data_IF_141246078878
#
_entry.id   IF_141246078878
#
_cell.length_a   1.000
_cell.length_b   1.000
_cell.length_c   1.000
_cell.angle_alpha   90.00
_cell.angle_beta   90.00
_cell.angle_gamma   90.00
#
_symmetry.space_group_name_H-M   'P 1'
#
loop_
_entity.id
_entity.type
_entity.pdbx_description
1 polymer ?
#
# COMPACT_ATOMS: atom_id res chain seq x y z
N UNK A 1 -16.10 -40.61 -20.46
CA UNK A 1 -15.31 -39.41 -19.99
C UNK A 1 -14.92 -38.81 -18.81
N UNK A 2 -15.50 -39.50 -17.88
CA UNK A 2 -15.17 -38.94 -16.46
C UNK A 2 -13.75 -39.49 -15.97
N UNK A 3 -13.24 -40.85 -16.63
CA UNK A 3 -11.83 -41.37 -16.44
C UNK A 3 -10.74 -40.10 -16.77
N UNK A 4 -11.08 -39.74 -18.12
CA UNK A 4 -9.76 -38.33 -19.09
C UNK A 4 -10.30 -37.38 -18.22
N UNK A 5 -11.36 -36.90 -17.65
CA UNK A 5 -11.43 -35.53 -16.83
C UNK A 5 -11.19 -35.66 -15.40
N UNK A 6 -10.94 -36.94 -14.73
CA UNK A 6 -10.41 -36.73 -13.66
C UNK A 6 -9.00 -37.24 -13.75
N UNK A 7 -8.72 -37.94 -14.74
CA UNK A 7 -6.83 -38.27 -15.11
C UNK A 7 -6.15 -37.05 -15.16
N UNK A 8 -7.10 -35.51 -15.89
CA UNK A 8 -6.56 -34.77 -16.30
C UNK A 8 -6.38 -33.74 -15.32
N UNK A 9 -7.35 -33.80 -14.32
CA UNK A 9 -7.80 -32.98 -12.96
C UNK A 9 -6.84 -32.97 -11.85
N UNK A 10 -6.37 -34.50 -11.76
CA UNK A 10 -5.49 -34.98 -11.00
C UNK A 10 -4.75 -34.85 -11.07
N UNK A 11 -3.72 -33.92 -12.24
CA UNK A 11 -2.72 -33.73 -12.69
C UNK A 11 -2.26 -32.36 -12.72
N UNK A 12 -3.08 -31.14 -12.54
CA UNK A 12 -3.20 -29.94 -12.01
C UNK A 12 -2.81 -29.61 -10.48
N UNK A 13 -1.30 -29.18 -10.30
CA UNK A 13 -1.56 -28.98 -8.79
C UNK A 13 -2.49 -27.78 -8.88
N UNK A 14 -2.32 -28.06 -7.34
CA UNK A 14 -3.24 -26.58 -7.01
C UNK A 14 -2.46 -25.38 -7.30
N UNK A 15 -0.79 -25.52 -7.20
CA UNK A 15 -0.05 -24.07 -7.51
C UNK A 15 0.52 -23.94 -9.35
N UNK A 16 -0.05 -24.88 -10.17
CA UNK A 16 0.06 -24.50 -11.42
C UNK A 16 -1.56 -24.62 -11.68
N UNK A 17 -2.40 -24.28 -11.31
CA UNK A 17 -4.08 -23.79 -11.18
C UNK A 17 -3.60 -22.20 -10.58
N UNK A 18 -2.82 -22.31 -9.31
CA UNK A 18 -2.71 -20.93 -8.82
C UNK A 18 -1.99 -19.51 -9.95
N UNK A 19 -0.69 -20.26 -10.45
CA UNK A 19 0.01 -19.67 -11.82
C UNK A 19 -0.92 -19.45 -13.14
N UNK A 20 -1.73 -20.30 -13.45
CA UNK A 20 -2.20 -20.51 -14.28
C UNK A 20 -3.08 -19.54 -14.26
N UNK A 21 -3.68 -19.23 -12.74
CA UNK A 21 -4.92 -17.69 -12.75
C UNK A 21 -3.57 -16.64 -12.05
N UNK A 22 -2.82 -16.58 -12.02
CA UNK A 22 -2.33 -15.35 -11.85
C UNK A 22 -1.61 -15.13 -13.14
N UNK A 23 -1.26 -15.70 -14.27
CA UNK A 23 -0.62 -15.54 -15.65
C UNK A 23 -2.07 -14.98 -16.27
N UNK A 24 -3.09 -15.06 -16.32
CA UNK A 24 -4.55 -15.00 -16.57
C UNK A 24 -4.86 -13.81 -16.28
N UNK A 25 -4.65 -13.17 -14.89
CA UNK A 25 -5.52 -11.98 -14.46
C UNK A 25 -4.00 -11.11 -14.93
N UNK A 26 -2.99 -11.05 -14.90
CA UNK A 26 -1.54 -10.10 -15.28
C UNK A 26 -1.52 -9.92 -17.03
N UNK A 27 -2.38 -11.13 -17.61
CA UNK A 27 -2.59 -11.04 -18.86
C UNK A 27 -4.02 -10.38 -19.33
N UNK A 28 -4.91 -9.77 -18.47
CA UNK A 28 -5.80 -9.17 -18.71
C UNK A 28 -7.20 -10.07 -19.08
N UNK A 29 -6.60 -10.93 -19.54
CA UNK A 29 -7.21 -12.28 -19.79
C UNK A 29 -8.69 -12.94 -18.87
N UNK A 30 -8.71 -12.05 -17.60
CA UNK A 30 -9.85 -12.52 -16.60
C UNK A 30 -10.69 -11.42 -16.74
N UNK A 31 -12.03 -11.64 -17.14
CA UNK A 31 -12.91 -10.54 -17.46
C UNK A 31 -13.07 -9.81 -15.80
N UNK A 32 -14.05 -9.13 -15.98
CA UNK A 32 -14.38 -8.31 -14.37
C UNK A 32 -15.55 -9.12 -13.90
N UNK A 33 -16.16 -9.44 -14.80
CA UNK A 33 -17.30 -10.38 -14.41
C UNK A 33 -16.77 -11.98 -13.94
N UNK A 34 -16.02 -12.00 -14.21
CA UNK A 34 -15.29 -13.96 -14.11
C UNK A 34 -14.50 -13.47 -12.67
N UNK A 35 -13.97 -12.16 -12.18
CA UNK A 35 -13.15 -12.03 -11.15
C UNK A 35 -14.01 -11.69 -10.02
N UNK A 36 -15.04 -11.08 -10.43
CA UNK A 36 -16.63 -11.05 -9.37
C UNK A 36 -16.96 -12.40 -8.72
N UNK A 37 -17.72 -13.10 -10.12
CA UNK A 37 -17.94 -14.34 -9.51
C UNK A 37 -17.26 -15.24 -8.88
N UNK A 38 -15.54 -15.58 -9.33
CA UNK A 38 -14.52 -16.05 -8.63
C UNK A 38 -14.60 -15.93 -7.10
N UNK A 39 -14.73 -14.68 -7.04
CA UNK A 39 -14.35 -13.86 -5.87
C UNK A 39 -15.39 -14.35 -4.38
N UNK A 40 -16.97 -13.92 -5.07
CA UNK A 40 -18.18 -14.37 -4.77
C UNK A 40 -17.82 -15.86 -4.22
N UNK A 41 -17.65 -16.91 -4.99
CA UNK A 41 -18.14 -18.32 -4.77
C UNK A 41 -16.81 -18.83 -4.11
N UNK A 42 -15.22 -18.24 -3.92
CA UNK A 42 -14.17 -18.15 -2.61
C UNK A 42 -14.97 -17.71 -1.42
N UNK A 43 -15.46 -16.41 -0.97
CA UNK A 43 -16.07 -16.43 -0.11
C UNK A 43 -17.57 -17.12 0.69
N UNK A 44 -18.07 -17.83 -0.41
CA UNK A 44 -18.80 -18.73 0.08
C UNK A 44 -18.36 -20.45 0.54
N UNK A 45 -16.96 -20.41 0.00
CA UNK A 45 -16.38 -21.10 0.47
C UNK A 45 -15.57 -20.75 2.17
N UNK A 46 -16.05 -19.91 2.75
CA UNK A 46 -15.41 -19.67 4.14
C UNK A 46 -13.72 -19.00 3.67
N UNK A 47 -13.51 -18.44 5.01
CA UNK A 47 -12.31 -17.44 5.33
C UNK A 47 -11.04 -18.69 4.81
N UNK A 48 -10.98 -19.49 5.48
CA UNK A 48 -10.03 -20.35 5.46
C UNK A 48 -9.42 -20.61 3.54
N UNK A 49 -10.53 -21.40 3.36
CA UNK A 49 -10.65 -21.54 1.43
C UNK A 49 -10.19 -20.35 0.96
N UNK A 50 -10.83 -19.35 1.15
CA UNK A 50 -10.48 -17.37 0.31
C UNK A 50 -9.04 -17.26 0.79
N UNK A 51 -8.54 -17.29 1.95
CA UNK A 51 -7.36 -17.02 2.35
C UNK A 51 -6.03 -18.46 1.17
N UNK A 52 -6.32 -19.62 1.58
CA UNK A 52 -5.60 -20.22 0.18
C UNK A 52 -5.42 -20.51 -0.59
N UNK A 53 -6.74 -19.66 -1.25
CA UNK A 53 -6.78 -19.36 -2.73
C UNK A 53 -5.86 -18.13 -3.29
N UNK A 54 -6.15 -17.11 -2.23
CA UNK A 54 -5.48 -15.77 -2.75
C UNK A 54 -4.19 -15.42 -2.06
N UNK A 55 -3.68 -16.02 -0.69
CA UNK A 55 -2.39 -15.89 -0.32
C UNK A 55 -1.49 -16.21 -1.08
N UNK A 56 -1.50 -17.24 -2.20
CA UNK A 56 -0.51 -17.39 -2.92
C UNK A 56 -0.17 -16.94 -3.80
N UNK A 57 -1.51 -16.11 -4.52
CA UNK A 57 -1.66 -15.01 -5.46
C UNK A 57 -0.84 -13.98 -4.76
N UNK A 58 -0.59 -13.48 -4.13
CA UNK A 58 -0.02 -12.24 -3.31
C UNK A 58 1.49 -13.13 -3.25
N UNK A 59 1.87 -14.27 -2.86
CA UNK A 59 3.17 -14.17 -2.60
C UNK A 59 3.97 -14.13 -4.22
N UNK A 60 3.22 -14.29 -5.39
CA UNK A 60 3.56 -14.22 -6.58
C UNK A 60 3.54 -12.77 -6.89
N UNK A 61 2.46 -11.90 -6.70
CA UNK A 61 2.53 -10.79 -6.96
C UNK A 61 4.40 -9.86 -6.00
N UNK A 62 4.12 -10.29 -5.19
CA UNK A 62 5.36 -9.50 -4.51
C UNK A 62 6.62 -10.23 -4.48
N UNK A 63 6.70 -11.15 -5.31
CA UNK A 63 7.77 -11.94 -6.05
C UNK A 63 7.94 -11.02 -7.43
N UNK A 64 7.29 -11.06 -7.96
CA UNK A 64 6.86 -10.20 -9.35
C UNK A 64 7.43 -8.41 -9.08
N UNK A 65 7.01 -8.01 -7.90
CA UNK A 65 7.41 -6.59 -8.03
C UNK A 65 8.45 -6.66 -7.60
N UNK A 66 9.57 -7.45 -6.77
CA UNK A 66 10.90 -7.63 -6.54
C UNK A 66 11.77 -7.86 -7.61
N UNK A 67 11.47 -8.66 -8.97
CA UNK A 67 12.56 -9.02 -9.81
C UNK A 67 12.09 -8.09 -11.05
N UNK A 68 10.98 -7.31 -11.15
CA UNK A 68 10.58 -6.72 -12.24
C UNK A 68 11.30 -5.09 -12.09
N UNK A 69 11.54 -4.57 -13.10
CA UNK A 69 12.24 -3.28 -13.28
C UNK A 69 11.30 -1.74 -13.79
N UNK A 70 11.72 -0.86 -13.58
CA UNK A 70 10.70 0.18 -14.11
C UNK A 70 10.76 0.15 -15.68
N UNK A 71 11.94 -0.84 -16.26
CA UNK A 71 12.22 -0.83 -17.65
C UNK A 71 11.19 -1.82 -18.09
N UNK A 72 10.78 -2.83 -17.76
CA UNK A 72 9.75 -4.16 -18.06
C UNK A 72 8.46 -3.70 -18.13
N UNK A 73 8.04 -3.79 -19.24
CA UNK A 73 6.75 -3.39 -19.77
C UNK A 73 5.37 -3.82 -18.74
N UNK A 74 5.64 -4.81 -18.53
CA UNK A 74 5.21 -5.21 -17.06
C UNK A 74 4.93 -5.18 -15.95
N UNK A 75 5.89 -3.97 -15.51
CA UNK A 75 6.29 -3.66 -14.31
C UNK A 75 4.77 -3.13 -13.11
N UNK A 76 3.72 -3.19 -14.03
CA UNK A 76 2.39 -2.45 -13.09
C UNK A 76 1.45 -3.63 -13.18
N UNK A 77 2.09 -4.72 -13.46
CA UNK A 77 1.10 -5.64 -13.47
C UNK A 77 0.97 -6.43 -11.75
N UNK A 78 1.69 -6.37 -11.31
CA UNK A 78 1.79 -7.01 -9.79
C UNK A 78 0.48 -5.91 -8.85
N UNK A 79 1.00 -4.71 -9.46
CA UNK A 79 0.16 -3.65 -8.37
C UNK A 79 -1.06 -3.22 -9.06
N UNK A 80 -1.36 -3.70 -10.67
CA UNK A 80 -2.46 -3.31 -11.42
C UNK A 80 -3.71 -4.58 -10.75
N UNK A 81 -3.11 -6.20 -10.63
CA UNK A 81 -3.96 -6.86 -10.33
C UNK A 81 -4.06 -6.86 -8.46
N UNK A 82 -3.11 -6.55 -8.15
CA UNK A 82 -3.32 -6.25 -6.68
C UNK A 82 -4.26 -5.32 -6.40
N UNK A 83 -4.31 -4.08 -6.94
CA UNK A 83 -5.86 -3.21 -6.90
C UNK A 83 -7.03 -3.59 -7.69
N UNK A 84 -6.75 -4.53 -8.92
CA UNK A 84 -8.16 -5.20 -9.15
C UNK A 84 -9.00 -6.27 -7.60
N UNK A 85 -7.82 -7.21 -7.10
CA UNK A 85 -8.45 -7.71 -6.53
C UNK A 85 -9.14 -7.04 -4.97
N UNK A 86 -8.18 -5.35 -4.47
CA UNK A 86 -9.00 -4.64 -3.41
C UNK A 86 -10.33 -4.10 -4.26
N UNK A 87 -10.33 -3.77 -5.51
CA UNK A 87 -11.62 -3.19 -6.04
C UNK A 87 -13.34 -3.83 -6.32
N UNK A 88 -12.61 -5.29 -5.89
CA UNK A 88 -14.15 -6.06 -5.87
C UNK A 88 -14.94 -6.12 -4.53
N UNK A 89 -16.21 -5.84 -4.82
CA UNK A 89 -17.10 -5.85 -3.48
C UNK A 89 -18.16 -6.98 -3.82
N UNK A 90 -18.06 -7.51 -2.34
CA UNK A 90 -18.70 -8.68 -2.33
C UNK A 90 -19.90 -8.70 -1.42
N UNK A 91 -21.37 -8.53 -1.55
CA UNK A 91 -22.19 -8.35 -0.19
C UNK A 91 -21.42 -7.24 0.24
N UNK A 92 -21.61 -6.02 0.12
CA UNK A 92 -20.77 -4.89 0.49
C UNK A 92 -19.75 -5.02 1.38
N UNK A 93 -18.85 -5.70 1.20
CA UNK A 93 -17.37 -5.60 1.56
C UNK A 93 -16.36 -6.20 0.70
N UNK A 94 -14.95 -5.78 0.96
CA UNK A 94 -13.89 -6.34 0.19
C UNK A 94 -13.29 -7.53 0.64
N UNK A 95 -13.81 -8.88 -0.03
CA UNK A 95 -13.19 -9.57 1.10
C UNK A 95 -11.66 -9.57 0.47
N UNK A 96 -11.49 -9.94 -0.56
CA UNK A 96 -9.26 -9.20 -0.48
C UNK A 96 -8.73 -8.30 0.24
N UNK A 97 -9.79 -7.05 0.57
CA UNK A 97 -8.95 -6.39 1.53
C UNK A 97 -9.10 -6.84 3.28
N UNK A 98 -9.97 -7.91 3.33
CA UNK A 98 -9.73 -8.14 4.40
C UNK A 98 -8.96 -9.59 5.02
N UNK A 99 -8.98 -10.14 4.00
CA UNK A 99 -7.82 -11.68 3.75
C UNK A 99 -6.65 -11.56 3.86
N UNK A 100 -5.94 -9.93 3.02
CA UNK A 100 -4.70 -9.62 3.19
C UNK A 100 -4.26 -9.43 4.74
N UNK A 101 -4.98 -8.86 5.54
CA UNK A 101 -4.79 -8.47 6.90
C UNK A 101 -4.16 -9.64 7.68
N UNK A 102 -5.18 -11.10 7.18
CA UNK A 102 -4.85 -12.32 7.88
C UNK A 102 -3.42 -12.89 7.68
N UNK A 103 -2.81 -12.16 6.44
CA UNK A 103 -1.61 -13.32 6.66
C UNK A 103 -0.61 -12.87 7.29
N UNK A 104 0.69 -13.77 7.83
CA UNK A 104 1.66 -13.55 8.80
C UNK A 104 2.68 -12.16 8.52
N UNK A 105 2.69 -12.34 7.19
CA UNK A 105 3.70 -10.70 6.95
C UNK A 105 2.78 -9.15 6.46
N UNK A 106 1.52 -9.35 7.10
CA UNK A 106 0.76 -7.50 6.63
C UNK A 106 1.25 -6.53 7.74
N UNK A 107 2.47 -7.09 8.99
CA UNK A 107 3.14 -6.40 9.49
C UNK A 107 2.71 -6.41 11.10
N UNK A 108 3.66 -7.38 11.63
CA UNK A 108 3.50 -7.40 13.65
C UNK A 108 4.36 -6.37 14.43
N UNK A 109 5.11 -5.56 13.44
CA UNK A 109 6.57 -5.25 14.16
C UNK A 109 7.48 -5.11 13.49
N UNK A 110 8.58 -4.82 14.20
CA UNK A 110 10.02 -4.78 13.24
C UNK A 110 10.36 -6.21 13.90
N UNK A 111 11.89 -7.22 13.10
CA UNK A 111 12.08 -8.20 13.33
C UNK A 111 13.58 -8.07 13.04
N UNK A 112 14.13 -7.01 12.90
CA UNK A 112 15.76 -6.69 13.14
C UNK A 112 15.40 -5.22 13.34
N UNK A 113 16.64 -4.07 13.65
CA UNK A 113 16.81 -2.75 13.44
C UNK A 113 16.84 -2.48 12.30
N UNK A 114 17.08 -2.63 10.87
CA UNK A 114 16.19 -3.11 9.62
C UNK A 114 15.09 -1.99 9.42
N UNK A 115 14.09 -1.87 10.44
CA UNK A 115 12.48 -1.99 10.57
C UNK A 115 12.22 -1.23 8.94
N UNK A 116 12.88 0.10 8.85
CA UNK A 116 12.09 0.57 7.68
C UNK A 116 12.53 -0.06 6.29
N UNK A 117 13.55 -0.79 6.27
CA UNK A 117 13.39 -1.90 5.11
C UNK A 117 12.54 -3.14 5.07
N UNK A 118 12.58 -3.41 6.14
CA UNK A 118 11.22 -4.63 6.50
C UNK A 118 10.31 -4.45 6.00
N UNK A 119 9.46 -3.15 6.46
CA UNK A 119 8.22 -2.77 6.12
C UNK A 119 7.82 -2.94 4.81
N UNK A 120 8.99 -2.39 4.25
CA UNK A 120 8.73 -1.77 2.72
C UNK A 120 8.95 -3.04 1.73
N UNK A 121 10.08 -3.79 2.13
CA UNK A 121 10.51 -5.35 1.30
C UNK A 121 9.64 -6.52 2.08
N UNK A 122 9.53 -6.56 2.82
CA UNK A 122 8.61 -7.88 4.08
C UNK A 122 7.20 -8.21 3.84
N UNK A 123 6.13 -6.96 3.77
CA UNK A 123 5.07 -7.01 3.64
C UNK A 123 4.42 -6.94 2.21
N UNK A 124 3.23 -6.95 2.35
CA UNK A 124 2.20 -7.25 0.62
C UNK A 124 2.35 -5.71 0.46
N UNK A 125 1.40 -4.67 1.01
CA UNK A 125 1.78 -3.40 0.44
C UNK A 125 2.88 -2.88 0.00
N UNK A 126 3.99 -2.84 1.38
CA UNK A 126 4.93 -2.69 1.07
C UNK A 126 5.71 -2.65 -0.02
N UNK A 127 6.07 -4.48 -0.79
CA UNK A 127 6.30 -5.04 -1.44
C UNK A 127 6.00 -4.50 -2.93
N UNK A 128 4.62 -4.64 -3.09
CA UNK A 128 3.92 -4.32 -4.46
C UNK A 128 3.93 -2.72 -4.84
N UNK A 129 3.81 -2.04 -3.92
CA UNK A 129 4.54 0.20 -3.67
C UNK A 129 5.51 -0.34 -3.87
N UNK A 130 6.45 -0.95 -4.12
CA UNK A 130 7.77 -0.23 -4.25
C UNK A 130 8.25 -0.62 -5.52
N UNK A 131 8.70 0.16 -6.28
CA UNK A 131 9.02 -0.21 -8.05
C UNK A 131 10.07 0.89 -7.66
N UNK A 132 11.51 0.51 -7.91
CA UNK A 132 12.99 1.15 -7.45
C UNK A 132 12.87 2.88 -9.19
N UNK A 133 13.55 3.66 -8.66
CA UNK A 133 13.35 4.60 -9.44
C UNK A 133 14.90 5.06 -9.88
N UNK A 134 15.71 4.83 -8.54
CA UNK A 134 17.00 5.54 -8.83
C UNK A 134 17.97 3.55 -9.14
N UNK A 135 19.07 4.78 -9.84
CA UNK A 135 20.38 3.95 -10.15
C UNK A 135 21.00 2.75 -9.04
N UNK A 136 21.00 3.50 -7.91
CA UNK A 136 21.56 3.41 -6.81
C UNK A 136 20.96 1.69 -6.28
N UNK A 137 19.49 2.23 -6.75
CA UNK A 137 18.52 0.90 -6.22
C UNK A 137 18.48 -0.31 -7.01
N UNK A 138 18.26 0.13 -8.50
CA UNK A 138 18.35 -0.46 -9.59
C UNK A 138 19.15 -0.03 -10.60
N UNK A 139 20.55 -0.77 -10.75
CA UNK A 139 21.25 -0.72 -11.94
C UNK A 139 20.68 -1.03 -13.20
N UNK A 140 19.59 -1.78 -13.29
CA UNK A 140 19.59 -1.87 -14.91
C UNK A 140 18.57 -0.80 -15.74
N UNK A 141 18.20 0.18 -15.01
CA UNK A 141 17.57 1.41 -15.50
C UNK A 141 18.53 2.09 -15.97
N UNK A 142 19.94 2.03 -15.98
CA UNK A 142 21.13 2.23 -16.86
C UNK A 142 21.00 1.86 -18.35
N UNK A 143 20.31 1.07 -18.24
CA UNK A 143 19.97 0.40 -19.74
C UNK A 143 18.71 1.14 -20.55
N UNK A 144 17.97 1.91 -19.89
CA UNK A 144 16.70 2.67 -20.82
C UNK A 144 18.14 3.99 -21.12
N UNK A 145 18.77 4.72 -20.29
CA UNK A 145 19.34 5.39 -20.77
C UNK A 145 20.35 5.08 -21.98
N UNK A 146 20.71 4.47 -22.40
CA UNK A 146 21.89 3.76 -23.18
C UNK A 146 20.80 3.19 -24.53
N UNK A 147 19.64 3.05 -24.70
CA UNK A 147 18.75 2.61 -25.44
C UNK A 147 18.42 3.98 -26.62
N UNK A 148 18.27 4.68 -26.17
CA UNK A 148 17.57 6.23 -26.61
C UNK A 148 18.06 7.25 -27.07
N UNK A 149 19.48 7.52 -26.46
CA UNK A 149 20.24 8.78 -26.48
C UNK A 149 19.36 10.09 -26.31
N UNK A 150 18.24 9.72 -26.03
CA UNK A 150 17.42 11.09 -25.54
C UNK A 150 16.99 11.24 -24.00
N UNK A 151 17.72 11.68 -23.56
CA UNK A 151 17.51 11.72 -21.76
C UNK A 151 15.95 12.15 -21.70
N UNK A 152 15.56 13.46 -22.45
CA UNK A 152 14.18 13.92 -22.51
C UNK A 152 12.96 12.95 -22.60
N UNK A 153 13.32 11.82 -23.77
CA UNK A 153 12.27 10.81 -24.04
C UNK A 153 12.37 9.77 -22.94
N UNK A 154 13.46 9.22 -22.36
CA UNK A 154 13.55 8.47 -21.16
C UNK A 154 13.19 8.71 -19.75
N UNK A 155 13.25 10.47 -19.67
CA UNK A 155 12.65 10.84 -18.89
C UNK A 155 10.87 11.16 -18.07
N UNK A 156 11.11 11.30 -19.65
CA UNK A 156 9.14 11.44 -19.67
C UNK A 156 8.21 9.79 -19.67
N UNK A 157 9.31 8.62 -20.24
CA UNK A 157 8.34 7.36 -20.28
C UNK A 157 9.13 7.29 -18.27
N UNK A 158 9.90 7.38 -17.99
CA UNK A 158 9.71 7.09 -16.63
C UNK A 158 8.76 7.79 -15.66
N UNK A 159 8.70 8.88 -16.13
CA UNK A 159 7.46 9.94 -15.34
C UNK A 159 6.17 9.11 -15.76
N UNK A 160 5.90 9.05 -16.56
CA UNK A 160 4.32 8.01 -17.29
C UNK A 160 4.05 6.90 -16.48
N UNK A 161 5.62 6.17 -16.47
CA UNK A 161 5.19 4.42 -15.97
C UNK A 161 5.15 5.15 -13.96
N UNK A 162 6.10 6.19 -13.67
CA UNK A 162 6.19 6.12 -12.09
C UNK A 162 4.61 6.70 -11.81
N UNK A 163 3.73 7.58 -12.47
CA UNK A 163 2.40 8.44 -12.39
C UNK A 163 1.60 7.03 -12.25
N UNK A 164 1.19 6.30 -13.06
CA UNK A 164 0.72 4.92 -13.16
C UNK A 164 1.44 3.83 -12.00
N UNK A 165 2.10 4.23 -11.78
CA UNK A 165 2.62 3.10 -10.38
C UNK A 165 1.54 3.82 -9.17
N UNK A 166 2.05 5.23 -9.13
CA UNK A 166 1.20 5.94 -8.08
C UNK A 166 -0.43 6.20 -8.31
N UNK A 167 -1.03 6.25 -9.38
CA UNK A 167 -2.10 5.96 -9.74
C UNK A 167 -2.74 4.59 -8.64
N UNK A 168 -2.21 3.32 -9.58
CA UNK A 168 -2.72 2.13 -9.25
C UNK A 168 -2.44 1.98 -7.50
N UNK A 169 -1.32 2.26 -7.02
CA UNK A 169 -1.33 2.24 -5.62
C UNK A 169 -2.45 2.99 -4.84
N UNK A 170 -2.44 4.47 -5.26
CA UNK A 170 -3.66 4.94 -4.71
C UNK A 170 -5.09 4.17 -4.50
N UNK A 171 -5.08 3.78 -5.48
CA UNK A 171 -6.93 3.44 -5.99
C UNK A 171 -6.65 1.96 -5.23
N UNK A 172 -5.46 1.10 -4.98
CA UNK A 172 -5.45 0.05 -4.09
C UNK A 172 -5.91 0.77 -2.76
N UNK A 173 -4.89 1.47 -2.47
CA UNK A 173 -5.08 1.95 -0.77
C UNK A 173 -6.47 2.27 -0.65
N UNK A 174 -6.70 3.59 -1.31
CA UNK A 174 -8.23 3.88 -1.08
C UNK A 174 -9.63 2.64 -0.89
N UNK A 175 -9.34 1.42 -1.97
CA UNK A 175 -10.27 0.37 -1.51
C UNK A 175 -9.97 0.06 -0.04
N UNK A 176 -8.87 -0.53 0.14
CA UNK A 176 -8.40 -0.83 1.84
C UNK A 176 -9.20 0.15 3.01
N UNK A 177 -9.24 1.64 2.23
CA UNK A 177 -9.67 2.73 3.42
C UNK A 177 -10.78 3.08 3.25
N UNK A 178 -11.58 2.86 2.71
CA UNK A 178 -13.29 2.60 2.15
C UNK A 178 -14.12 1.64 2.86
N UNK A 179 -13.34 0.19 2.76
CA UNK A 179 -13.26 -0.85 3.86
C UNK A 179 -13.45 -0.59 5.12
N UNK A 180 -14.28 -0.92 6.11
CA UNK A 180 -14.82 -0.57 7.27
C UNK A 180 -13.47 -1.99 8.32
N UNK A 181 -13.01 -3.16 7.44
CA UNK A 181 -12.29 -4.18 8.31
C UNK A 181 -10.85 -3.35 8.43
N UNK A 182 -10.64 -2.97 7.04
CA UNK A 182 -9.04 -3.01 6.73
C UNK A 182 -8.84 -1.49 6.72
N UNK A 183 -10.01 -0.63 7.17
CA UNK A 183 -9.55 0.79 7.00
C UNK A 183 -8.11 1.30 8.57
N UNK A 184 -8.93 0.42 9.77
CA UNK A 184 -7.71 1.13 10.73
C UNK A 184 -6.36 0.34 10.65
N UNK A 185 -6.13 -1.07 10.35
CA UNK A 185 -4.91 -1.63 10.15
C UNK A 185 -3.93 -1.21 8.69
N UNK A 186 -4.84 -0.27 7.79
CA UNK A 186 -4.22 0.47 6.70
C UNK A 186 -3.42 1.71 7.03
N UNK A 187 -4.47 2.58 7.99
CA UNK A 187 -3.93 3.61 8.54
C UNK A 187 -2.68 3.38 9.61
N UNK A 188 -2.96 2.31 10.38
CA UNK A 188 -1.77 1.51 11.10
C UNK A 188 0.05 1.36 10.63
N UNK A 189 -0.55 0.72 9.15
CA UNK A 189 0.81 0.44 8.46
C UNK A 189 1.03 1.56 7.92
N UNK A 190 0.35 2.57 7.53
CA UNK A 190 0.81 4.32 6.99
C UNK A 190 1.88 4.78 8.11
N UNK A 191 1.32 4.94 9.29
CA UNK A 191 1.74 5.24 10.44
C UNK A 191 2.92 4.71 10.81
N UNK A 192 2.98 3.19 11.06
CA UNK A 192 4.16 2.79 10.96
C UNK A 192 5.42 2.98 9.82
N UNK A 193 5.34 3.40 8.91
CA UNK A 193 6.14 3.87 7.76
C UNK A 193 6.46 5.01 8.00
N UNK A 194 5.61 5.74 8.45
CA UNK A 194 6.29 7.03 8.86
C UNK A 194 7.56 6.84 9.80
N UNK A 195 7.14 6.16 11.33
CA UNK A 195 7.23 6.49 12.54
C UNK A 195 9.08 5.51 11.97
N UNK A 196 9.03 4.45 11.87
CA UNK A 196 10.28 3.88 11.16
C UNK A 196 11.04 4.19 10.41
N UNK A 197 10.65 5.13 9.54
CA UNK A 197 11.60 6.36 8.57
C UNK A 197 12.06 7.41 9.45
N UNK A 198 11.17 7.95 10.59
CA UNK A 198 11.56 9.74 10.79
C UNK A 198 12.82 9.79 10.91
N UNK A 199 14.29 9.13 10.81
CA UNK A 199 15.32 9.32 11.30
C UNK A 199 15.92 9.92 9.96
N UNK A 200 15.08 9.54 8.39
CA UNK A 200 15.31 9.51 7.39
C UNK A 200 16.13 10.97 6.75
N UNK A 201 15.49 12.31 7.88
CA UNK A 201 15.22 13.57 8.01
C UNK A 201 16.57 14.38 8.51
N UNK A 202 17.21 12.72 9.24
CA UNK A 202 18.80 13.75 10.35
C UNK A 202 20.09 13.03 9.48
N UNK A 203 20.65 14.29 9.85
CA UNK A 203 22.09 14.40 8.74
C UNK A 203 23.39 13.04 8.97
N UNK A 204 22.71 12.52 9.63
CA UNK A 204 23.38 10.65 10.23
C UNK A 204 22.73 9.70 10.32
N UNK A 205 21.69 9.63 9.44
CA UNK A 205 20.93 8.52 9.21
C UNK A 205 21.46 7.48 8.91
N UNK A 206 21.70 6.43 9.23
CA UNK A 206 22.16 4.66 8.30
C UNK A 206 21.18 4.99 7.39
N UNK A 207 21.19 4.62 6.21
CA UNK A 207 20.65 4.16 5.42
C UNK A 207 20.10 3.14 5.00
N UNK A 208 20.99 1.78 6.10
CA UNK A 208 20.97 0.32 5.98
C UNK A 208 19.87 0.02 6.51
N UNK A 209 19.18 1.10 8.09
CA UNK A 209 17.98 0.66 8.54
C UNK A 209 17.15 0.89 8.03
N UNK A 210 16.95 1.83 7.13
CA UNK A 210 15.76 2.96 6.52
C UNK A 210 15.51 2.26 5.37
N UNK A 211 13.72 2.48 5.01
CA UNK A 211 13.64 2.41 3.61
C UNK A 211 14.11 3.03 2.35
N UNK A 212 13.77 2.60 1.27
CA UNK A 212 14.47 2.77 0.15
C UNK A 212 13.80 4.17 -0.34
N UNK A 213 14.37 5.06 -1.31
CA UNK A 213 13.76 6.09 -1.14
C UNK A 213 12.88 6.30 -2.48
N UNK A 214 12.61 5.71 -3.01
CA UNK A 214 11.85 4.88 -4.41
C UNK A 214 10.15 4.47 -3.47
N UNK A 215 10.65 3.98 -2.62
CA UNK A 215 9.02 3.37 -2.05
C UNK A 215 8.55 4.87 -1.05
N UNK A 216 9.42 5.66 -0.40
CA UNK A 216 9.02 6.64 0.30
C UNK A 216 8.40 7.53 -0.54
N UNK A 217 9.21 7.64 -1.78
CA UNK A 217 8.51 8.73 -2.36
C UNK A 217 6.91 8.40 -2.98
N UNK A 218 6.54 7.27 -3.68
CA UNK A 218 5.30 6.60 -3.68
C UNK A 218 4.51 6.61 -2.64
N UNK A 219 5.03 6.44 -1.42
CA UNK A 219 4.32 6.50 -0.08
C UNK A 219 4.01 8.36 -0.15
N UNK A 220 4.76 9.16 -0.08
CA UNK A 220 4.32 10.44 -0.27
C UNK A 220 3.35 10.82 -1.47
N UNK A 221 3.49 10.52 -2.73
CA UNK A 221 2.39 11.14 -3.99
C UNK A 221 1.10 9.85 -3.50
N UNK A 222 1.47 9.14 -2.43
CA UNK A 222 0.11 8.46 -2.42
C UNK A 222 -0.77 9.00 -1.63
N UNK A 223 -0.35 9.20 -0.47
CA UNK A 223 -0.71 10.53 0.55
C UNK A 223 -1.48 11.44 0.48
N UNK A 224 -0.32 12.43 -0.74
CA UNK A 224 -0.68 13.47 -1.27
C UNK A 224 -2.37 12.97 -1.92
N UNK A 225 -2.02 11.80 -2.93
CA UNK A 225 -3.28 12.32 -3.69
C UNK A 225 -4.68 11.55 -3.21
N UNK A 226 -4.33 11.31 -2.12
CA UNK A 226 -5.51 10.76 -1.13
C UNK A 226 -5.92 11.58 -0.22
N UNK A 227 -4.67 13.08 -0.33
CA UNK A 227 -5.17 14.25 1.03
C UNK A 227 -6.62 15.27 -0.30
N UNK A 228 -6.47 15.07 -1.24
CA UNK A 228 -6.85 15.72 -2.57
C UNK A 228 -8.17 16.03 -2.52
N UNK A 229 -8.89 14.95 -2.15
CA UNK A 229 -10.32 14.74 -1.72
C UNK A 229 -10.74 15.31 -0.93
N UNK A 230 -10.26 15.39 0.76
CA UNK A 230 -10.29 16.10 1.56
C UNK A 230 -10.25 17.98 1.34
N UNK A 231 -11.62 18.04 2.27
CA UNK A 231 -12.51 19.27 2.42
C UNK A 231 -11.53 19.69 3.88
N UNK A 232 -11.26 20.81 3.91
CA UNK A 232 -11.06 21.56 5.01
C UNK A 232 -11.61 21.75 6.49
N UNK A 233 -12.78 21.34 5.97
CA UNK A 233 -13.88 21.32 6.90
C UNK A 233 -13.99 20.15 7.85
N UNK A 234 -13.01 18.96 7.21
CA UNK A 234 -13.11 17.76 7.54
C UNK A 234 -11.83 17.63 8.18
N UNK A 235 -10.98 18.31 8.38
CA UNK A 235 -9.67 18.06 8.97
C UNK A 235 -9.80 18.91 10.22
N UNK A 236 -9.68 17.90 10.99
CA UNK A 236 -9.81 18.50 12.57
C UNK A 236 -8.06 19.14 13.12
N UNK A 237 -8.27 20.55 12.80
CA UNK A 237 -6.72 21.56 13.45
C UNK A 237 -6.12 20.87 14.47
N UNK A 238 -6.99 20.12 15.10
CA UNK A 238 -6.84 19.83 17.20
C UNK A 238 -5.82 18.72 17.18
N UNK A 239 -6.25 17.76 15.89
CA UNK A 239 -5.69 16.50 15.57
C UNK A 239 -4.66 15.98 16.07
N UNK A 240 -3.31 16.97 15.92
CA UNK A 240 -1.99 16.99 16.05
C UNK A 240 -1.37 16.80 17.71
N UNK A 241 -2.62 17.32 18.52
CA UNK A 241 -2.65 17.13 19.74
C UNK A 241 -3.26 16.16 20.56
N UNK A 242 -3.69 15.95 20.22
CA UNK A 242 -4.88 14.41 20.54
C UNK A 242 -3.84 13.25 21.28
N UNK A 243 -4.28 12.29 22.10
CA UNK A 243 -3.88 11.32 22.34
C UNK A 243 -4.09 10.28 21.67
N UNK A 244 -5.19 10.62 20.45
CA UNK A 244 -5.51 9.68 19.88
C UNK A 244 -4.26 10.05 18.33
N UNK A 245 -3.70 10.75 18.38
CA UNK A 245 -2.78 11.13 16.73
C UNK A 245 -2.10 9.96 16.88
N UNK A 246 -1.81 9.25 15.44
CA UNK A 246 -1.08 8.46 14.66
C UNK A 246 0.28 9.07 14.44
N UNK A 247 0.67 10.39 14.59
CA UNK A 247 1.77 11.06 14.53
C UNK A 247 2.26 11.70 15.52
N UNK A 248 3.14 10.84 16.07
CA UNK A 248 3.81 11.28 17.16
C UNK A 248 4.57 12.97 17.18
N UNK A 249 4.26 13.51 17.88
CA UNK A 249 4.77 15.02 18.11
C UNK A 249 6.30 15.30 18.87
N UNK A 250 6.72 13.97 19.66
CA UNK A 250 7.75 14.62 20.41
C UNK A 250 9.04 14.57 20.29
N UNK A 251 9.56 15.41 20.50
CA UNK A 251 10.88 15.97 20.28
C UNK A 251 10.96 16.74 19.06
N UNK A 252 10.23 17.05 18.37
CA UNK A 252 9.88 17.87 17.27
C UNK A 252 10.08 19.14 17.52
N UNK A 253 10.51 19.89 16.35
CA UNK A 253 10.60 21.26 16.55
C UNK A 253 9.29 21.92 16.23
N UNK A 254 8.55 23.01 16.99
CA UNK A 254 7.52 23.27 16.67
C UNK A 254 7.10 24.73 16.27
N UNK A 255 6.42 25.15 15.77
CA UNK A 255 5.94 27.21 15.03
C UNK A 255 5.68 27.55 16.33
N UNK A 256 6.89 28.69 16.83
CA UNK A 256 6.61 29.20 17.86
C UNK A 256 5.97 28.73 19.34
N UNK A 257 6.78 27.24 19.29
CA UNK A 257 6.17 26.95 20.75
C UNK A 257 7.00 25.92 20.86
N UNK A 258 7.16 26.09 22.64
CA UNK A 258 7.69 25.06 23.55
C UNK A 258 7.52 23.62 23.53
N UNK A 259 8.42 22.65 24.24
CA UNK A 259 8.33 21.24 24.30
C UNK A 259 6.94 21.50 25.12
N UNK A 260 7.38 21.92 26.07
CA UNK A 260 6.98 22.01 27.44
C UNK A 260 5.37 22.72 27.61
N UNK A 261 5.40 23.85 26.63
CA UNK A 261 4.41 24.75 25.98
C UNK A 261 3.26 23.36 25.42
N UNK A 262 3.69 22.76 24.52
CA UNK A 262 2.94 21.50 23.55
C UNK A 262 2.23 21.05 24.48
N UNK A 263 3.44 20.24 25.73
CA UNK A 263 3.11 19.11 26.34
C UNK A 263 1.29 19.39 27.29
N UNK A 264 1.51 20.75 28.00
CA UNK A 264 0.10 21.53 28.44
C UNK A 264 -0.03 21.96 27.89
N UNK A 265 -0.26 21.96 26.40
CA UNK A 265 -1.22 22.00 25.53
C UNK A 265 -2.33 20.88 25.78
N UNK A 266 -1.41 19.95 25.20
CA UNK A 266 -2.26 18.42 24.62
C UNK A 266 -2.73 18.06 25.93
N UNK A 267 -2.58 18.67 27.12
CA UNK A 267 -3.24 18.16 28.37
C UNK A 267 -4.71 19.03 28.15
N UNK A 268 -4.83 20.17 27.85
CA UNK A 268 -6.13 21.16 27.91
C UNK A 268 -6.71 20.10 26.71
N UNK A 269 -6.25 19.94 25.55
CA UNK A 269 -6.79 19.46 24.49
C UNK A 269 -7.73 18.03 24.47
N UNK A 270 -6.92 17.09 25.05
CA UNK A 270 -7.04 15.65 25.71
C UNK A 270 -8.18 15.73 26.86
N UNK A 271 -8.41 17.01 28.26
CA UNK A 271 -9.71 17.33 29.21
C UNK A 271 -10.44 17.42 28.52
N UNK A 272 -10.79 18.15 27.01
CA UNK A 272 -11.71 19.22 26.93
C UNK A 272 -13.11 18.15 25.55
N UNK A 273 -13.72 17.90 25.68
CA UNK A 273 -14.58 17.30 24.60
C UNK A 273 -14.81 18.55 23.81
N UNK A 274 -13.74 18.86 22.88
CA UNK A 274 -14.07 20.05 21.83
C UNK A 274 -14.95 19.68 20.75
N UNK A 275 -16.24 18.57 21.03
CA UNK A 275 -17.21 18.26 19.73
C UNK A 275 -18.08 19.49 19.93
N UNK A 276 -17.79 20.88 19.29
CA UNK A 276 -18.28 21.63 18.83
C UNK A 276 -17.70 22.15 17.15
N UNK A 277 -17.79 21.48 16.74
CA UNK A 277 -17.88 22.21 15.12
C UNK A 277 -19.35 21.60 14.53
N UNK A 278 -20.31 22.69 15.13
CA UNK A 278 -21.63 22.57 14.64
C UNK A 278 -22.54 23.57 15.53
N UNK A 279 -22.41 24.77 15.50
CA UNK A 279 -23.16 25.35 15.94
C UNK A 279 -22.44 27.32 15.41
N UNK A 280 -22.91 27.85 14.33
CA UNK A 280 -22.60 28.67 14.04
C UNK A 280 -24.23 29.64 14.26
N UNK A 281 -23.94 30.35 16.11
CA UNK A 281 -25.17 30.58 16.25
C UNK A 281 -25.11 32.05 16.15
N UNK A 282 -25.24 32.81 14.62
CA UNK A 282 -25.88 34.01 14.88
C UNK A 282 -24.99 35.59 15.81
N UNK A 283 -24.85 36.60 15.35
CA UNK A 283 -24.82 37.62 15.83
C UNK A 283 -23.97 38.01 16.56
N UNK A 284 -22.75 39.13 15.76
CA UNK A 284 -22.40 40.21 15.81
C UNK A 284 -20.71 39.88 15.88
#
# INVERSE_FOLDING_TARGET
>A
MDTLVNAIMIRLNCRDMQRAFAYCICNESVSPVFLYDFLSQSVELGEDAFDRIFHPLVDILIFASRVLSLQDEIVTWPLDVFRKLCSVKVNGTRPFCNSILRRPDWFHGPLTEAAGREIAALTPLGSVMTVFCFLDEDPTLDNMCKVDGSYDFVHTVIRLRLQLIRDLSTEALRCMMVNSESREPTMQFLSSVLTLNSKKSSLMSNLADLAPDSFLLNVLVVLFNLSLKITLDKVDPLYVFQSSSRVQLQGMARMNMTSENAAVFCKTVGSADWCVFGNADSSI
#
